data_IF_874887894549
#
_entry.id   IF_874887894549
#
_cell.length_a   1.000
_cell.length_b   1.000
_cell.length_c   1.000
_cell.angle_alpha   90.00
_cell.angle_beta   90.00
_cell.angle_gamma   90.00
#
_symmetry.space_group_name_H-M   'P 1'
#
loop_
_entity.id
_entity.type
_entity.pdbx_description
1 polymer ?
#
# COMPACT_ATOMS: atom_id res chain seq x y z
N UNK A 1 33.84 1.59 3.47
CA UNK A 1 33.79 0.92 4.59
C UNK A 1 32.26 0.03 5.11
N UNK A 2 32.48 -0.93 4.60
CA UNK A 2 31.32 -1.57 4.86
C UNK A 2 30.79 -1.73 6.41
N UNK A 3 29.22 -1.19 6.37
CA UNK A 3 28.30 -1.68 7.68
C UNK A 3 28.03 -2.90 7.15
N UNK A 4 28.52 -3.45 7.91
CA UNK A 4 28.17 -5.06 8.41
C UNK A 4 27.17 -4.90 10.05
N UNK A 5 26.24 -4.62 10.22
CA UNK A 5 25.93 -4.64 11.57
C UNK A 5 24.42 -5.48 11.02
N UNK A 6 24.36 -6.96 11.24
CA UNK A 6 23.52 -8.24 11.40
C UNK A 6 24.19 -8.45 13.41
N UNK A 7 23.60 -7.47 13.92
CA UNK A 7 22.93 -7.91 15.27
C UNK A 7 21.65 -8.88 15.15
N UNK A 8 22.46 -10.34 15.31
CA UNK A 8 21.13 -11.39 15.14
C UNK A 8 20.69 -11.08 16.98
N UNK A 9 19.23 -10.88 16.70
CA UNK A 9 18.24 -10.47 17.80
C UNK A 9 18.21 -11.82 18.28
N UNK A 10 18.14 -11.22 20.14
CA UNK A 10 17.93 -12.73 20.95
C UNK A 10 16.75 -13.73 20.54
N UNK A 11 17.56 -14.62 20.24
CA UNK A 11 16.78 -15.85 19.62
C UNK A 11 15.37 -15.50 20.42
N UNK A 12 14.05 -15.76 19.30
CA UNK A 12 12.88 -15.38 19.44
C UNK A 12 12.61 -16.58 20.23
N UNK A 13 12.15 -16.08 21.27
CA UNK A 13 11.55 -17.11 22.92
C UNK A 13 10.43 -17.81 22.24
N UNK A 14 10.64 -19.28 22.15
CA UNK A 14 9.68 -19.75 21.44
C UNK A 14 9.12 -20.64 22.50
N UNK A 15 7.56 -20.09 23.04
CA UNK A 15 6.56 -20.62 24.38
C UNK A 15 5.71 -21.27 23.44
N UNK A 16 5.56 -22.48 24.15
CA UNK A 16 4.44 -23.95 23.41
C UNK A 16 3.64 -23.86 24.57
N UNK A 17 2.18 -24.28 24.15
CA UNK A 17 1.39 -25.20 24.67
C UNK A 17 1.97 -26.25 26.01
N UNK A 18 3.27 -27.03 25.60
CA UNK A 18 3.44 -27.77 26.35
C UNK A 18 3.86 -27.09 27.69
N UNK A 19 4.88 -26.03 27.46
CA UNK A 19 5.81 -25.59 28.19
C UNK A 19 4.92 -24.69 29.25
N UNK A 20 3.37 -24.01 28.87
CA UNK A 20 2.59 -23.33 29.57
C UNK A 20 1.89 -24.68 30.27
N UNK A 21 1.66 -25.42 29.72
CA UNK A 21 0.80 -26.71 30.29
C UNK A 21 2.20 -26.99 31.53
N UNK A 22 2.87 -27.28 31.47
CA UNK A 22 3.95 -27.81 32.50
C UNK A 22 3.97 -26.72 33.63
N UNK A 23 4.19 -25.41 33.39
CA UNK A 23 4.40 -24.48 34.51
C UNK A 23 3.53 -24.34 35.13
N UNK A 24 1.94 -24.63 34.36
CA UNK A 24 0.56 -24.67 34.87
C UNK A 24 0.67 -25.49 35.87
N UNK A 25 0.80 -26.83 36.00
CA UNK A 25 1.36 -27.97 36.55
C UNK A 25 2.16 -27.75 38.01
N UNK A 26 2.69 -27.05 37.41
CA UNK A 26 4.23 -26.75 38.40
C UNK A 26 3.49 -25.84 39.87
N UNK A 27 2.63 -24.64 39.01
CA UNK A 27 2.11 -23.62 40.02
C UNK A 27 0.82 -24.78 40.78
N UNK A 28 0.33 -25.10 40.15
CA UNK A 28 -1.20 -26.18 40.67
C UNK A 28 -0.45 -27.38 41.75
N UNK A 29 0.60 -27.65 41.75
CA UNK A 29 1.66 -28.33 42.97
C UNK A 29 2.23 -27.27 44.18
N UNK A 30 1.94 -26.12 43.73
CA UNK A 30 2.66 -25.40 45.05
C UNK A 30 1.44 -24.77 45.81
N UNK A 31 1.41 -25.42 46.78
CA UNK A 31 0.62 -25.06 48.20
C UNK A 31 1.20 -23.62 48.47
N UNK A 32 2.00 -22.92 48.41
CA UNK A 32 1.94 -20.97 48.76
C UNK A 32 1.51 -20.55 48.24
N UNK A 33 1.07 -20.93 46.21
CA UNK A 33 0.49 -20.32 45.83
C UNK A 33 -1.05 -20.27 45.62
N UNK A 34 -1.92 -21.48 46.00
CA UNK A 34 -3.19 -21.92 46.65
C UNK A 34 -3.71 -20.63 46.99
N UNK A 35 -3.17 -19.99 48.13
CA UNK A 35 -4.42 -19.25 48.66
C UNK A 35 -4.39 -17.61 47.65
N UNK A 36 -3.42 -17.20 46.77
CA UNK A 36 -3.09 -16.31 46.19
C UNK A 36 -4.08 -16.44 44.91
N UNK A 37 -4.05 -17.24 44.26
CA UNK A 37 -5.34 -17.88 43.31
C UNK A 37 -6.64 -17.75 43.89
N UNK A 38 -7.05 -18.00 44.96
CA UNK A 38 -8.50 -17.78 45.31
C UNK A 38 -8.49 -16.22 45.75
N UNK A 39 -7.80 -15.55 46.33
CA UNK A 39 -7.59 -14.38 47.68
C UNK A 39 -7.59 -12.91 46.65
N UNK A 40 -6.80 -13.30 45.27
CA UNK A 40 -6.66 -12.19 44.21
C UNK A 40 -6.75 -12.83 43.00
N UNK A 41 -8.15 -12.66 42.59
CA UNK A 41 -8.53 -13.02 40.86
C UNK A 41 -7.64 -12.56 39.80
N UNK A 42 -6.66 -11.68 40.26
CA UNK A 42 -6.19 -10.60 38.67
C UNK A 42 -4.35 -10.77 39.04
N UNK A 43 -4.45 -12.29 40.11
CA UNK A 43 -3.00 -12.32 39.94
C UNK A 43 -2.08 -12.97 38.90
N UNK A 44 -1.44 -12.58 38.80
CA UNK A 44 -0.39 -13.28 37.39
C UNK A 44 0.51 -13.51 37.60
N UNK A 45 0.74 -15.21 37.57
CA UNK A 45 1.89 -16.15 37.64
C UNK A 45 3.04 -15.76 36.85
N UNK A 46 4.90 -15.91 36.94
CA UNK A 46 6.00 -15.56 36.68
C UNK A 46 5.16 -16.16 35.05
N UNK A 47 5.06 -17.12 34.70
CA UNK A 47 5.06 -17.54 33.59
C UNK A 47 3.60 -17.25 32.77
N UNK A 48 2.62 -16.64 32.91
CA UNK A 48 1.80 -15.59 32.68
C UNK A 48 2.08 -14.46 32.10
N UNK A 49 3.37 -13.56 33.02
CA UNK A 49 3.70 -12.65 32.51
C UNK A 49 4.30 -12.31 31.66
N UNK A 50 5.24 -13.77 31.74
CA UNK A 50 6.12 -13.90 30.49
C UNK A 50 5.36 -14.07 29.26
N UNK A 51 4.25 -14.64 29.24
CA UNK A 51 3.42 -14.83 28.13
C UNK A 51 3.07 -13.22 27.63
N UNK A 52 2.59 -12.52 28.42
CA UNK A 52 1.93 -10.86 28.15
C UNK A 52 3.22 -10.33 27.41
N UNK A 53 4.56 -10.48 27.92
CA UNK A 53 5.58 -10.12 27.49
C UNK A 53 5.94 -10.18 26.02
N UNK A 54 5.85 -11.64 26.36
CA UNK A 54 6.18 -11.96 25.20
C UNK A 54 4.65 -11.56 23.60
N UNK A 55 3.94 -12.33 24.02
CA UNK A 55 2.48 -11.10 23.45
C UNK A 55 2.74 -9.49 22.72
N UNK A 56 3.08 -8.91 24.11
CA UNK A 56 3.52 -7.35 23.83
C UNK A 56 4.67 -6.88 22.89
N UNK A 57 5.58 -8.12 23.18
CA UNK A 57 6.75 -7.71 22.34
C UNK A 57 6.59 -7.76 20.52
N UNK A 58 5.69 -9.74 20.32
CA UNK A 58 5.52 -9.58 19.42
C UNK A 58 4.57 -8.65 18.35
N UNK A 59 3.66 -7.68 19.03
CA UNK A 59 2.67 -6.80 18.56
C UNK A 59 3.64 -5.49 18.38
N UNK A 60 4.39 -5.44 18.95
CA UNK A 60 5.22 -3.95 19.05
C UNK A 60 6.34 -4.35 17.38
N UNK A 61 6.71 -5.47 17.33
CA UNK A 61 7.22 -5.93 16.20
C UNK A 61 6.46 -6.08 15.31
N UNK A 62 5.43 -6.30 14.71
CA UNK A 62 4.15 -6.71 13.79
C UNK A 62 4.03 -4.95 13.51
N UNK A 63 3.75 -4.16 14.99
CA UNK A 63 4.01 -2.42 14.05
C UNK A 63 4.97 -1.67 13.53
N UNK A 64 6.26 -2.11 14.11
CA UNK A 64 7.04 -1.62 13.06
C UNK A 64 7.49 -2.52 11.50
N UNK A 65 7.23 -3.71 11.29
CA UNK A 65 7.19 -4.33 10.24
C UNK A 65 6.05 -3.63 9.12
N UNK A 66 5.05 -3.64 9.85
CA UNK A 66 4.14 -2.79 9.05
C UNK A 66 4.33 -1.11 8.50
N UNK A 67 4.51 -0.51 9.79
CA UNK A 67 5.03 0.80 9.42
C UNK A 67 6.48 0.97 8.18
N UNK A 68 7.29 0.27 8.39
CA UNK A 68 8.50 0.04 7.02
C UNK A 68 7.95 -0.79 6.17
N UNK A 69 6.76 -1.70 5.67
CA UNK A 69 6.37 -1.96 4.92
C UNK A 69 5.18 -1.28 4.00
N UNK A 70 4.42 -0.25 4.84
CA UNK A 70 3.98 0.80 4.51
C UNK A 70 4.94 2.04 3.87
N UNK A 71 5.66 2.30 4.59
CA UNK A 71 6.75 3.53 3.96
C UNK A 71 7.48 3.20 2.36
N UNK A 72 7.86 1.87 2.06
CA UNK A 72 8.53 1.46 1.06
C UNK A 72 7.73 1.92 -0.26
N UNK A 73 5.85 1.30 0.31
CA UNK A 73 5.08 1.26 -0.55
C UNK A 73 4.62 2.70 -1.26
N UNK A 74 4.82 3.58 0.28
CA UNK A 74 4.34 5.08 0.04
C UNK A 74 5.56 5.82 -0.67
N UNK A 75 6.46 5.41 -0.26
CA UNK A 75 8.30 6.02 -0.84
C UNK A 75 8.37 5.54 -2.59
N UNK A 76 7.97 4.60 -3.24
CA UNK A 76 7.27 3.89 -4.61
C UNK A 76 6.57 4.57 -5.35
N UNK A 77 5.30 5.17 -4.59
CA UNK A 77 4.08 5.98 -5.07
C UNK A 77 4.44 7.07 -5.00
N UNK A 78 5.10 7.88 -4.29
CA UNK A 78 5.56 9.40 -4.38
C UNK A 78 6.39 9.55 -5.50
N UNK A 79 7.27 8.73 -5.90
CA UNK A 79 8.66 8.52 -6.58
C UNK A 79 7.76 8.47 -8.51
N UNK A 80 6.63 7.60 -8.10
CA UNK A 80 5.49 7.38 -9.58
C UNK A 80 5.04 8.48 -9.77
N UNK A 81 4.28 9.37 -8.37
CA UNK A 81 3.93 10.67 -8.61
C UNK A 81 4.89 11.62 -9.17
N UNK A 82 5.63 11.77 -8.78
CA UNK A 82 6.89 13.02 -9.41
C UNK A 82 7.44 12.63 -10.88
N UNK A 83 7.59 11.06 -10.98
CA UNK A 83 7.52 11.18 -12.60
C UNK A 83 6.67 11.44 -13.49
N UNK A 84 5.38 10.92 -12.83
CA UNK A 84 3.94 11.21 -13.88
C UNK A 84 3.59 12.72 -14.14
N UNK A 85 4.10 13.81 -13.20
CA UNK A 85 3.45 14.99 -12.93
C UNK A 85 4.72 15.54 -14.30
N UNK A 86 5.93 15.21 -14.13
CA UNK A 86 6.88 15.77 -14.99
C UNK A 86 6.47 15.31 -16.30
N UNK A 87 6.15 14.01 -16.75
CA UNK A 87 6.00 13.75 -17.95
C UNK A 87 4.50 14.39 -18.90
N UNK A 88 3.59 15.09 -17.43
CA UNK A 88 2.10 15.19 -18.08
C UNK A 88 3.13 16.54 -18.69
N UNK A 89 3.20 17.65 -17.98
CA UNK A 89 3.89 18.80 -18.01
C UNK A 89 4.79 18.61 -19.35
N UNK A 90 5.65 17.43 -19.66
CA UNK A 90 6.51 17.72 -20.76
C UNK A 90 5.98 17.41 -21.65
N UNK A 91 4.58 16.66 -21.94
CA UNK A 91 3.71 16.08 -22.72
C UNK A 91 2.73 17.84 -23.30
N UNK A 92 1.99 18.32 -22.21
CA UNK A 92 1.90 19.36 -22.08
C UNK A 92 2.63 20.48 -23.03
N UNK A 93 3.87 20.73 -22.79
CA UNK A 93 4.91 21.64 -23.62
C UNK A 93 4.85 21.52 -25.07
N UNK A 94 4.82 20.02 -25.30
CA UNK A 94 4.99 18.90 -26.32
C UNK A 94 3.51 19.53 -27.63
N UNK A 95 2.44 19.88 -26.96
CA UNK A 95 1.06 19.77 -27.44
C UNK A 95 1.20 21.35 -27.67
N UNK A 96 1.47 22.27 -26.54
CA UNK A 96 1.18 23.48 -26.99
C UNK A 96 1.77 23.78 -28.02
N UNK A 97 3.45 23.62 -28.51
CA UNK A 97 4.37 23.02 -29.52
C UNK A 97 3.58 22.67 -30.89
N UNK A 98 2.83 21.90 -30.71
CA UNK A 98 2.37 21.29 -31.97
C UNK A 98 1.05 22.14 -32.33
N UNK A 99 0.20 22.64 -31.77
CA UNK A 99 -0.94 23.38 -32.12
C UNK A 99 -0.97 24.74 -33.45
N UNK A 100 0.77 25.48 -32.83
CA UNK A 100 0.95 26.13 -33.46
C UNK A 100 1.58 26.10 -35.21
N UNK A 101 1.99 24.94 -35.24
CA UNK A 101 2.89 24.41 -36.11
C UNK A 101 2.03 23.76 -37.20
N UNK A 102 0.67 23.06 -36.68
CA UNK A 102 -0.62 22.22 -37.75
C UNK A 102 -1.31 23.74 -38.19
N UNK A 103 -1.56 24.98 -37.61
CA UNK A 103 -1.93 25.89 -38.03
C UNK A 103 -1.34 26.37 -39.00
N UNK A 104 -0.04 26.54 -39.34
CA UNK A 104 1.09 26.99 -40.04
C UNK A 104 1.21 26.13 -41.25
N UNK A 105 0.92 24.65 -41.05
CA UNK A 105 1.18 23.85 -42.22
C UNK A 105 -0.13 23.87 -42.95
N UNK A 106 -1.44 23.99 -42.19
CA UNK A 106 -2.66 24.62 -42.54
C UNK A 106 -2.83 25.21 -43.66
N UNK A 107 -2.44 26.15 -43.93
CA UNK A 107 -2.32 27.51 -44.83
C UNK A 107 -1.16 27.73 -45.99
N UNK A 108 -0.68 25.87 -46.19
CA UNK A 108 0.62 26.08 -47.72
C UNK A 108 -0.01 25.05 -48.08
N UNK A 109 -1.08 24.78 -48.30
CA UNK A 109 -1.06 23.56 -48.72
C UNK A 109 -2.34 23.63 -50.31
N UNK A 110 -2.12 25.13 -50.89
CA UNK A 110 -2.77 25.28 -52.09
C UNK A 110 -2.61 23.95 -53.13
N UNK A 111 -2.95 23.41 -54.15
CA UNK A 111 -3.59 22.76 -55.45
C UNK A 111 -2.02 22.69 -55.88
N UNK A 112 -2.06 21.02 -55.98
CA UNK A 112 -1.82 20.19 -57.50
C UNK A 112 -1.87 19.18 -57.27
N UNK A 113 -2.87 17.73 -57.83
CA UNK A 113 -2.98 16.69 -57.62
C UNK A 113 -1.84 15.40 -58.10
N UNK A 114 -0.86 15.04 -57.60
CA UNK A 114 0.79 14.40 -57.78
C UNK A 114 0.17 12.85 -58.19
N UNK A 115 1.03 12.22 -58.99
CA UNK A 115 0.44 10.83 -59.46
C UNK A 115 0.66 10.01 -58.37
N UNK A 116 0.21 8.68 -58.35
CA UNK A 116 0.45 7.88 -57.07
C UNK A 116 1.73 6.90 -58.36
N UNK A 117 2.99 7.36 -57.81
CA UNK A 117 3.66 6.29 -58.19
C UNK A 117 5.53 6.95 -57.42
N UNK A 118 5.94 6.43 -56.70
CA UNK A 118 6.84 6.47 -56.02
C UNK A 118 6.66 7.00 -54.66
N UNK A 119 6.77 6.61 -53.61
CA UNK A 119 6.45 7.06 -52.11
C UNK A 119 7.74 8.10 -51.76
N UNK A 120 7.29 9.22 -52.35
CA UNK A 120 8.25 10.41 -51.71
C UNK A 120 8.80 10.64 -50.55
N UNK A 121 9.97 10.78 -50.04
CA UNK A 121 10.71 11.30 -49.24
C UNK A 121 10.15 11.90 -48.39
N UNK A 122 9.79 11.42 -47.14
CA UNK A 122 9.67 12.80 -46.05
C UNK A 122 9.96 13.96 -45.80
N UNK A 123 8.46 15.06 -46.08
CA UNK A 123 9.57 16.40 -45.92
C UNK A 123 10.50 16.29 -44.53
N UNK A 124 11.23 17.68 -44.65
CA UNK A 124 11.46 17.52 -43.48
C UNK A 124 10.34 17.75 -42.44
N UNK A 125 9.35 18.56 -42.26
CA UNK A 125 8.11 18.60 -41.65
C UNK A 125 7.48 17.64 -41.29
N UNK A 126 7.04 16.55 -42.30
CA UNK A 126 6.75 14.94 -42.09
C UNK A 126 7.08 14.19 -41.04
N UNK A 127 8.80 14.40 -41.52
CA UNK A 127 9.62 13.44 -40.72
C UNK A 127 9.63 14.44 -39.27
N UNK A 128 9.99 15.15 -39.00
CA UNK A 128 9.39 16.33 -37.66
C UNK A 128 7.86 16.17 -37.28
N UNK A 129 7.00 15.88 -37.53
CA UNK A 129 5.70 15.05 -37.57
C UNK A 129 5.74 14.43 -36.77
N UNK A 130 6.17 13.13 -37.57
CA UNK A 130 6.19 11.84 -37.02
C UNK A 130 7.01 11.12 -36.04
N UNK A 131 8.09 11.95 -35.74
CA UNK A 131 8.96 12.19 -34.49
C UNK A 131 8.42 12.28 -33.56
N UNK A 132 8.05 13.47 -33.66
CA UNK A 132 6.43 13.89 -32.59
C UNK A 132 5.64 13.60 -31.95
N UNK A 133 4.80 12.47 -33.21
CA UNK A 133 3.52 11.42 -32.41
C UNK A 133 4.08 10.24 -32.15
N UNK A 134 5.62 10.04 -32.57
CA UNK A 134 6.38 8.90 -31.95
C UNK A 134 6.36 8.98 -30.21
N UNK A 135 7.02 10.77 -30.14
CA UNK A 135 7.35 11.07 -28.99
C UNK A 135 5.83 11.09 -28.04
N UNK A 136 4.72 11.19 -28.60
CA UNK A 136 3.49 11.55 -28.01
C UNK A 136 2.88 10.02 -27.34
N UNK A 137 2.93 9.08 -28.52
CA UNK A 137 2.77 7.63 -28.14
C UNK A 137 3.55 7.16 -26.69
N UNK A 138 5.41 7.34 -27.09
CA UNK A 138 5.86 7.24 -25.72
C UNK A 138 6.01 7.84 -24.34
N UNK A 139 5.57 8.95 -24.42
CA UNK A 139 4.41 9.42 -23.26
C UNK A 139 3.38 9.35 -22.99
N UNK A 140 2.64 8.82 -23.85
CA UNK A 140 1.66 7.78 -23.09
C UNK A 140 1.77 6.52 -22.66
N UNK A 141 2.53 5.99 -23.65
CA UNK A 141 2.67 4.42 -22.62
C UNK A 141 3.52 4.65 -21.05
N UNK A 142 4.39 5.65 -21.12
CA UNK A 142 4.78 5.66 -19.72
C UNK A 142 3.70 6.35 -18.84
N UNK A 143 3.18 7.50 -19.06
CA UNK A 143 1.78 7.84 -17.78
C UNK A 143 1.21 6.94 -17.82
N UNK A 144 0.21 6.05 -18.93
CA UNK A 144 -0.22 4.51 -18.65
C UNK A 144 0.48 3.88 -17.54
N UNK A 145 1.57 3.31 -17.74
CA UNK A 145 2.15 2.68 -16.84
C UNK A 145 2.34 3.15 -14.88
N UNK A 146 2.86 4.64 -15.12
CA UNK A 146 2.83 5.36 -13.76
C UNK A 146 1.21 5.24 -13.13
N UNK A 147 0.58 5.63 -14.15
CA UNK A 147 -1.21 5.33 -13.48
C UNK A 147 -1.17 4.34 -12.94
N UNK A 148 -0.88 3.17 -13.50
CA UNK A 148 -1.12 1.93 -13.18
C UNK A 148 -0.44 1.22 -11.87
N UNK A 149 1.06 2.02 -12.09
CA UNK A 149 1.79 1.64 -11.23
C UNK A 149 1.40 2.40 -9.65
N UNK A 150 0.46 3.36 -9.50
CA UNK A 150 0.20 4.04 -8.48
C UNK A 150 -0.96 3.11 -8.11
N UNK A 151 -2.00 3.11 -8.96
CA UNK A 151 -3.14 2.54 -8.43
C UNK A 151 -2.84 0.92 -7.67
N UNK A 152 -1.38 0.21 -8.51
CA UNK A 152 -0.63 -0.97 -8.00
C UNK A 152 -0.59 -0.62 -6.55
N UNK A 153 -0.38 0.49 -5.81
CA UNK A 153 0.44 0.98 -4.65
C UNK A 153 -0.78 1.17 -3.86
N UNK A 154 -1.56 1.57 -4.12
CA UNK A 154 -2.74 2.04 -3.40
C UNK A 154 -3.24 0.53 -3.15
N UNK A 155 -3.45 -0.16 -3.73
CA UNK A 155 -3.92 -1.76 -3.51
C UNK A 155 -3.24 -2.67 -2.38
N UNK A 156 -1.91 -2.53 -2.92
CA UNK A 156 -0.66 -2.95 -2.21
C UNK A 156 -0.91 -2.16 -0.32
N UNK A 157 -0.68 -1.22 -0.67
CA UNK A 157 -1.06 -0.65 0.89
C UNK A 157 -2.10 -0.97 1.73
N UNK A 158 -3.40 -1.42 0.70
CA UNK A 158 -4.41 -1.58 1.92
C UNK A 158 -4.39 -3.55 2.23
N UNK A 159 -3.56 -3.77 0.89
CA UNK A 159 -3.63 -5.40 1.65
C UNK A 159 -2.40 -5.67 2.23
N UNK A 160 -1.36 -4.85 2.09
CA UNK A 160 -0.49 -4.60 3.20
C UNK A 160 -0.69 -4.48 5.08
N UNK A 161 -1.78 -3.71 5.08
CA UNK A 161 -2.30 -3.10 6.48
C UNK A 161 -3.61 -4.17 6.35
N UNK A 162 -4.15 -4.93 5.66
CA UNK A 162 -5.03 -5.89 6.46
C UNK A 162 -4.42 -7.53 6.69
N UNK A 163 -3.08 -7.80 5.56
CA UNK A 163 -1.80 -9.01 6.17
C UNK A 163 -1.99 -8.64 7.55
N UNK A 164 -1.41 -7.34 7.71
CA UNK A 164 -0.38 -7.17 9.27
C UNK A 164 -1.34 -7.31 10.43
N UNK A 165 -3.09 -6.56 10.16
CA UNK A 165 -4.05 -6.76 11.07
C UNK A 165 -4.34 -8.55 11.64
N UNK A 166 -4.54 -9.02 10.49
CA UNK A 166 -4.92 -10.82 10.38
C UNK A 166 -3.58 -11.10 10.87
N UNK A 167 -2.27 -11.13 11.63
CA UNK A 167 -0.94 -11.66 12.15
C UNK A 167 -1.28 -11.04 13.28
N UNK A 168 -1.60 -9.84 13.59
CA UNK A 168 -2.02 -9.42 14.71
C UNK A 168 -3.09 -10.30 15.14
N UNK A 169 -3.86 -10.50 15.30
CA UNK A 169 -4.97 -11.27 15.64
C UNK A 169 -4.69 -12.09 15.83
N UNK A 170 -3.88 -13.37 14.73
CA UNK A 170 -3.51 -14.69 14.89
C UNK A 170 -2.37 -14.54 16.15
N UNK A 171 -1.85 -13.60 16.33
CA UNK A 171 -0.54 -13.15 17.88
C UNK A 171 -1.75 -12.95 19.13
N UNK A 172 -2.49 -12.27 18.94
CA UNK A 172 -3.48 -12.64 20.10
C UNK A 172 -4.28 -13.62 20.19
N UNK A 173 -4.46 -14.53 19.55
CA UNK A 173 -5.33 -15.93 19.21
C UNK A 173 -4.64 -16.66 20.02
N UNK A 174 -2.66 -16.69 19.66
CA UNK A 174 -1.88 -17.66 20.17
C UNK A 174 -1.56 -17.35 21.66
N UNK A 175 -1.65 -16.42 22.04
CA UNK A 175 -1.49 -15.59 23.58
C UNK A 175 -1.92 -16.14 24.32
N UNK A 176 -3.87 -16.32 23.55
CA UNK A 176 -4.97 -16.53 24.69
C UNK A 176 -5.09 -18.31 25.24
N UNK A 177 -4.60 -18.74 23.54
CA UNK A 177 -3.87 -20.52 23.87
C UNK A 177 -3.14 -21.14 24.37
N UNK A 178 -2.25 -19.99 24.58
CA UNK A 178 -1.12 -20.41 25.84
C UNK A 178 -1.49 -20.06 26.92
N UNK A 179 -2.12 -18.96 26.97
CA UNK A 179 -2.58 -19.22 28.80
C UNK A 179 -3.83 -20.29 29.13
N UNK A 180 -4.88 -20.36 27.60
CA UNK A 180 -5.57 -21.86 28.39
C UNK A 180 -4.80 -22.88 28.54
N UNK A 181 -4.08 -22.84 27.89
CA UNK A 181 -2.49 -24.18 27.98
C UNK A 181 -2.44 -24.24 29.40
N UNK A 182 -1.72 -22.98 29.82
CA UNK A 182 -1.29 -22.72 31.15
C UNK A 182 -2.60 -23.22 32.44
N UNK A 183 -3.47 -22.84 32.08
CA UNK A 183 -5.00 -22.82 33.18
C UNK A 183 -5.01 -24.12 32.78
N UNK A 184 -5.04 -25.32 31.45
CA UNK A 184 -5.64 -26.60 31.68
C UNK A 184 -4.76 -27.17 32.53
N UNK A 185 -3.03 -26.79 32.65
CA UNK A 185 -2.14 -27.71 33.36
C UNK A 185 -2.02 -27.38 34.96
N UNK A 186 -2.68 -25.87 35.42
CA UNK A 186 -3.65 -25.54 36.64
C UNK A 186 -4.21 -26.61 37.32
N UNK A 187 -5.40 -26.20 36.67
CA UNK A 187 -6.52 -27.37 36.73
C UNK A 187 -6.60 -28.54 37.21
N UNK A 188 -5.68 -28.97 36.07
CA UNK A 188 -5.76 -30.93 36.12
C UNK A 188 -4.68 -31.05 37.05
N UNK A 189 -4.14 -30.49 38.11
CA UNK A 189 -2.92 -30.41 39.29
C UNK A 189 -3.48 -30.19 40.36
N UNK A 190 -4.51 -29.55 40.50
CA UNK A 190 -4.25 -28.21 42.01
C UNK A 190 -5.68 -29.02 42.27
N UNK A 191 -5.82 -29.51 43.87
CA UNK A 191 -6.86 -30.27 44.57
C UNK A 191 -8.17 -29.29 45.00
N UNK A 192 -7.80 -27.91 44.56
CA UNK A 192 -9.25 -27.00 44.55
C UNK A 192 -9.69 -26.24 43.41
N UNK A 193 -9.15 -26.87 42.19
CA UNK A 193 -9.13 -26.87 40.81
C UNK A 193 -10.88 -25.97 40.46
N UNK A 194 -11.65 -26.63 40.94
CA UNK A 194 -13.26 -25.73 40.78
C UNK A 194 -13.28 -24.83 41.39
N UNK A 195 -12.65 -24.39 42.17
CA UNK A 195 -12.48 -22.97 42.65
C UNK A 195 -11.75 -21.69 42.10
N UNK A 196 -10.73 -22.38 41.96
CA UNK A 196 -9.66 -21.54 40.68
C UNK A 196 -10.11 -21.26 39.50
N UNK A 197 -10.96 -22.48 38.74
CA UNK A 197 -11.47 -22.40 37.65
C UNK A 197 -13.09 -20.86 38.16
N UNK A 198 -13.47 -20.94 38.80
CA UNK A 198 -14.62 -20.23 39.12
C UNK A 198 -14.09 -18.37 39.35
N UNK A 199 -13.06 -18.16 40.01
CA UNK A 199 -12.44 -17.25 40.79
C UNK A 199 -11.49 -16.75 40.11
N UNK A 200 -10.50 -17.44 39.11
CA UNK A 200 -9.21 -16.84 38.58
C UNK A 200 -9.34 -15.95 37.22
N UNK A 201 -8.94 -14.88 37.26
CA UNK A 201 -9.58 -14.67 35.75
C UNK A 201 -7.80 -13.62 35.14
N UNK A 202 -7.05 -14.66 34.51
CA UNK A 202 -6.08 -13.85 34.24
C UNK A 202 -6.29 -12.06 33.13
N UNK A 203 -5.46 -11.61 32.84
CA UNK A 203 -5.75 -10.39 32.52
C UNK A 203 -5.86 -11.18 31.08
N UNK A 204 -6.93 -10.10 30.45
CA UNK A 204 -7.26 -10.27 28.98
C UNK A 204 -5.83 -9.41 28.22
N UNK A 205 -5.81 -10.23 26.73
CA UNK A 205 -4.91 -9.67 25.86
C UNK A 205 -5.66 -8.71 25.11
N UNK A 206 -5.29 -7.75 25.13
CA UNK A 206 -6.15 -6.72 24.26
C UNK A 206 -4.99 -6.60 22.95
N UNK A 207 -5.20 -6.10 21.32
CA UNK A 207 -4.67 -5.22 20.87
C UNK A 207 -4.40 -3.87 21.50
N UNK A 208 -3.05 -2.98 20.25
CA UNK A 208 -3.11 -1.62 20.76
C UNK A 208 -3.77 -1.12 20.16
N UNK A 209 -4.20 0.25 20.13
CA UNK A 209 -5.15 1.52 19.56
C UNK A 209 -4.96 1.65 18.45
N UNK A 210 -3.22 1.28 18.01
CA UNK A 210 -2.60 1.32 16.59
C UNK A 210 -3.31 -0.02 15.51
N UNK A 211 -3.88 -0.48 16.31
CA UNK A 211 -4.58 -1.20 15.10
C UNK A 211 -6.06 -1.48 14.62
N UNK A 212 -6.29 -0.22 15.50
CA UNK A 212 -7.97 -0.21 15.26
C UNK A 212 -8.39 1.06 14.85
N UNK A 213 -6.94 1.66 14.24
CA UNK A 213 -7.18 3.23 13.04
C UNK A 213 -7.64 2.87 12.00
N UNK A 214 -8.66 3.74 11.47
CA UNK A 214 -8.91 3.51 9.68
C UNK A 214 -8.05 3.03 8.73
N UNK A 215 -8.15 2.28 8.11
CA UNK A 215 -7.14 2.36 7.33
C UNK A 215 -7.53 3.47 6.23
N UNK A 216 -8.79 3.77 5.53
CA UNK A 216 -9.03 4.59 4.72
C UNK A 216 -8.31 6.01 5.31
N UNK A 217 -8.76 6.46 6.27
CA UNK A 217 -7.66 7.37 7.16
C UNK A 217 -6.58 7.45 6.68
N UNK A 218 -5.80 6.46 7.17
CA UNK A 218 -4.13 6.13 7.20
C UNK A 218 -3.20 6.57 5.44
N UNK A 219 -4.19 5.86 4.94
CA UNK A 219 -4.24 6.08 3.60
C UNK A 219 -3.91 7.07 2.86
N UNK A 220 -5.03 8.02 3.49
CA UNK A 220 -4.69 9.62 2.75
C UNK A 220 -4.03 10.64 3.73
N UNK A 221 -3.24 10.25 4.95
CA UNK A 221 -1.92 10.58 5.65
C UNK A 221 -1.26 10.04 4.74
N UNK A 222 -0.86 8.72 4.70
CA UNK A 222 0.78 7.91 3.90
C UNK A 222 0.77 8.60 2.58
N UNK A 223 -0.58 8.04 1.58
CA UNK A 223 -0.19 8.96 0.04
C UNK A 223 -1.28 10.19 0.29
N UNK A 224 -0.53 11.54 0.17
CA UNK A 224 -1.28 12.54 0.50
C UNK A 224 -2.32 13.18 -0.40
N UNK A 225 -3.16 13.78 -0.21
CA UNK A 225 -4.50 14.13 -1.24
C UNK A 225 -3.50 14.62 -2.49
N UNK A 226 -2.52 15.99 -2.28
CA UNK A 226 -2.09 16.14 -3.48
C UNK A 226 -0.73 15.17 -4.77
N UNK A 227 -0.94 13.83 -4.11
CA UNK A 227 -0.62 13.01 -4.99
C UNK A 227 -1.63 12.20 -5.65
N UNK A 228 -2.92 12.12 -5.47
CA UNK A 228 -4.01 11.61 -5.60
C UNK A 228 -4.78 12.57 -6.84
N UNK A 229 -4.51 14.04 -6.23
CA UNK A 229 -5.56 15.19 -7.11
C UNK A 229 -4.78 15.43 -8.34
N UNK A 230 -3.15 15.20 -7.99
CA UNK A 230 -2.21 15.49 -8.95
C UNK A 230 -2.28 14.42 -10.31
N UNK A 231 -2.68 12.94 -9.38
CA UNK A 231 -3.27 11.93 -10.29
C UNK A 231 -4.45 12.21 -11.92
N UNK A 232 -5.56 12.74 -10.39
CA UNK A 232 -6.58 12.49 -10.72
C UNK A 232 -6.87 13.77 -12.31
N UNK A 233 -6.38 14.74 -11.65
CA UNK A 233 -5.97 16.11 -12.59
C UNK A 233 -4.98 15.99 -13.47
N UNK A 234 -3.78 15.03 -13.31
CA UNK A 234 -2.71 14.37 -14.87
C UNK A 234 -3.62 13.46 -15.48
N UNK A 235 -4.61 12.94 -15.22
CA UNK A 235 -5.60 11.97 -16.20
C UNK A 235 -6.40 12.61 -16.83
N UNK A 236 -7.27 13.57 -15.87
CA UNK A 236 -8.31 14.38 -16.70
C UNK A 236 -7.54 15.39 -17.60
N UNK A 237 -6.46 15.98 -17.57
CA UNK A 237 -6.15 17.10 -18.27
C UNK A 237 -5.10 15.85 -19.27
N UNK A 238 -4.80 14.56 -19.37
CA UNK A 238 -4.44 13.88 -20.35
C UNK A 238 -5.68 13.13 -21.44
N UNK A 239 -6.78 13.06 -20.69
CA UNK A 239 -8.21 12.95 -21.35
C UNK A 239 -8.48 14.15 -22.24
N UNK A 240 -8.12 15.05 -21.77
CA UNK A 240 -9.08 16.55 -21.98
C UNK A 240 -8.04 17.23 -22.88
N UNK A 241 -6.79 16.74 -23.68
CA UNK A 241 -5.44 16.73 -24.40
C UNK A 241 -6.45 15.65 -25.46
N UNK A 242 -6.06 14.49 -25.37
CA UNK A 242 -6.82 13.57 -26.46
C UNK A 242 -8.30 14.02 -26.81
N UNK A 243 -9.53 14.68 -25.86
CA UNK A 243 -10.86 15.20 -26.06
C UNK A 243 -10.15 16.16 -27.37
N UNK A 244 -9.50 17.25 -27.31
CA UNK A 244 -9.65 18.09 -28.21
C UNK A 244 -8.84 18.00 -29.36
N UNK A 245 -8.16 16.50 -29.34
CA UNK A 245 -7.74 15.90 -30.51
C UNK A 245 -8.41 15.07 -31.16
N UNK A 246 -9.31 14.50 -30.75
CA UNK A 246 -10.77 14.45 -31.20
C UNK A 246 -11.60 14.87 -31.74
N UNK A 247 -11.64 15.89 -32.11
CA UNK A 247 -12.49 17.36 -33.35
C UNK A 247 -11.29 17.69 -33.68
N UNK A 248 -10.70 17.23 -34.65
CA UNK A 248 -10.28 17.67 -36.09
C UNK A 248 -10.81 18.24 -36.42
N UNK A 249 -10.78 19.80 -36.02
CA UNK A 249 -11.66 20.57 -37.00
C UNK A 249 -11.58 20.17 -38.65
N UNK A 250 -12.54 19.71 -39.00
CA UNK A 250 -12.80 18.95 -40.66
C UNK A 250 -12.33 20.48 -41.21
N UNK A 251 -11.20 20.26 -42.16
CA UNK A 251 -10.69 21.35 -43.18
C UNK A 251 -11.45 21.09 -44.32
N UNK A 252 -13.01 20.58 -44.41
CA UNK A 252 -13.79 20.37 -45.13
C UNK A 252 -15.09 21.16 -44.72
N UNK A 253 -15.31 22.67 -44.93
CA UNK A 253 -16.18 23.17 -45.17
C UNK A 253 -15.90 24.76 -46.29
N UNK A 254 -15.49 24.11 -47.28
CA UNK A 254 -15.16 25.30 -48.21
C UNK A 254 -16.72 24.99 -48.55
N UNK A 255 -17.98 25.61 -48.21
CA UNK A 255 -18.81 25.68 -48.79
C UNK A 255 -18.84 27.79 -49.19
N UNK A 256 -18.31 27.43 -50.59
CA UNK A 256 -18.81 28.39 -51.75
C UNK A 256 -19.71 28.56 -51.81
N UNK A 257 -20.61 29.47 -51.05
CA UNK A 257 -21.76 30.37 -51.24
C UNK A 257 -21.32 31.32 -52.89
N UNK A 258 -21.50 30.86 -53.32
CA UNK A 258 -22.00 31.55 -55.07
C UNK A 258 -22.96 30.91 -55.49
N UNK A 259 -24.10 31.95 -55.71
CA UNK A 259 -25.26 31.92 -56.81
C UNK A 259 -26.13 31.20 -56.37
N UNK A 260 -27.38 31.80 -55.78
CA UNK A 260 -28.27 31.84 -56.13
C UNK A 260 -29.40 33.53 -55.84
#
# INVERSE_FOLDING_TARGET
MAYDIDPGGPAEEVITCESARAAGAADGRNQALYQVFITDPTFQPPFVLRISAYFNSRQGRLLIKRAEALGRIEQEAQTSSVALTTRVNELQAVSGAVNPGILALGKAGGDSPEPWGEVRPLTVEEADQERMEEKLRKYNAEIETRVTSLSTASNNWLQCWSSFQEKARMTLDEANALVACYKDGLLNTHQHAEEIARRWRPQEFTLRDDWFQDPATQLQIGIPIGVRDSLSQAWEQWLNLWRRDQHPHSIESGDSHEGG
#
